data_IF_381127502321
#
_entry.id   IF_381127502321
#
_cell.length_a   1.000
_cell.length_b   1.000
_cell.length_c   1.000
_cell.angle_alpha   90.00
_cell.angle_beta   90.00
_cell.angle_gamma   90.00
#
_symmetry.space_group_name_H-M   'P 1'
#
loop_
_entity.id
_entity.type
_entity.pdbx_description
1 polymer ?
#
# COMPACT_ATOMS: atom_id res chain seq x y z
N UNK A 1 -13.90 5.14 -10.67
CA UNK A 1 -12.69 3.87 -10.49
C UNK A 1 -12.02 4.39 -9.42
N UNK A 2 -11.64 3.34 -8.43
CA UNK A 2 -10.74 3.76 -7.03
C UNK A 2 -9.15 3.68 -7.85
N UNK A 3 -7.96 4.57 -7.11
CA UNK A 3 -7.03 4.44 -7.84
C UNK A 3 -6.20 2.95 -7.64
N UNK A 4 -5.37 2.63 -8.66
CA UNK A 4 -4.63 1.47 -8.02
C UNK A 4 -3.48 1.86 -6.44
N UNK A 5 -3.49 0.42 -5.74
CA UNK A 5 -2.57 1.00 -4.93
C UNK A 5 -1.07 0.93 -5.24
N UNK A 6 -0.43 1.62 -4.51
CA UNK A 6 1.47 1.94 -4.79
C UNK A 6 1.99 1.12 -4.06
N UNK A 7 3.13 0.75 -4.28
CA UNK A 7 4.15 0.14 -3.32
C UNK A 7 3.40 -0.20 -1.60
N UNK A 8 3.54 1.71 -1.21
CA UNK A 8 3.55 1.81 -0.17
C UNK A 8 2.02 1.41 0.36
N UNK A 9 1.09 1.40 -0.39
CA UNK A 9 -0.47 0.89 0.10
C UNK A 9 -0.47 -0.52 -0.06
N UNK A 10 0.22 -1.14 -0.84
CA UNK A 10 -0.28 -2.44 -1.18
C UNK A 10 0.70 -3.14 0.08
N UNK A 11 1.69 -2.75 0.59
CA UNK A 11 2.76 -3.16 1.62
C UNK A 11 2.03 -2.76 3.14
N UNK A 12 1.65 -1.59 3.27
CA UNK A 12 0.82 -0.95 4.60
C UNK A 12 -0.35 -1.79 5.05
N UNK A 13 -1.26 -2.26 3.98
CA UNK A 13 -2.54 -3.09 4.32
C UNK A 13 -2.20 -4.85 5.17
N UNK A 14 -0.99 -5.10 4.59
CA UNK A 14 -0.54 -6.26 4.99
C UNK A 14 -0.09 -5.82 6.44
N UNK A 15 0.63 -5.13 6.83
CA UNK A 15 1.34 -4.60 7.85
C UNK A 15 0.42 -3.94 8.74
N UNK A 16 -0.54 -3.17 8.46
CA UNK A 16 -1.77 -2.85 9.33
C UNK A 16 -2.70 -4.09 9.95
N UNK A 17 -2.86 -4.97 9.02
CA UNK A 17 -3.54 -6.45 9.38
C UNK A 17 -2.65 -6.87 10.88
N UNK A 18 -1.60 -6.75 10.86
CA UNK A 18 -0.76 -7.39 11.56
C UNK A 18 -0.46 -6.62 12.72
N UNK A 19 -0.84 -5.43 12.62
CA UNK A 19 -0.67 -4.59 14.11
C UNK A 19 -1.82 -4.69 14.48
N UNK A 20 -3.17 -4.14 14.11
CA UNK A 20 -4.22 -4.57 14.12
C UNK A 20 -4.98 -5.94 14.95
N UNK A 21 -3.94 -6.90 14.52
CA UNK A 21 -4.29 -8.19 15.41
C UNK A 21 -3.87 -8.34 16.67
N UNK A 22 -2.52 -7.86 16.90
CA UNK A 22 -1.76 -7.49 18.19
C UNK A 22 -2.16 -6.47 18.91
N UNK A 23 -2.70 -5.39 18.51
CA UNK A 23 -3.20 -3.94 19.11
C UNK A 23 -4.43 -3.83 18.52
N UNK A 24 -5.83 -4.61 18.81
CA UNK A 24 -6.70 -4.18 18.34
C UNK A 24 -7.63 -2.78 18.75
N UNK A 25 -7.28 -2.03 19.65
CA UNK A 25 -7.48 -0.78 19.75
C UNK A 25 -6.27 0.74 19.90
N UNK A 26 -5.29 0.08 19.18
CA UNK A 26 -4.46 1.25 18.52
C UNK A 26 -5.30 2.03 17.25
N UNK A 27 -5.43 2.93 17.37
CA UNK A 27 -5.54 4.31 16.73
C UNK A 27 -5.09 4.49 15.21
N UNK A 28 -5.53 4.23 14.42
CA UNK A 28 -5.38 3.86 12.81
C UNK A 28 -4.38 5.40 12.35
N UNK A 29 -4.40 6.48 13.00
CA UNK A 29 -3.42 7.71 12.79
C UNK A 29 -2.37 7.26 13.45
N UNK A 30 -1.84 6.93 14.40
CA UNK A 30 -0.42 6.18 15.39
C UNK A 30 -0.12 4.67 14.19
N UNK A 31 -1.35 4.15 14.03
CA UNK A 31 -0.63 2.76 13.27
C UNK A 31 -0.08 3.35 11.54
N UNK A 32 -0.75 4.82 10.92
CA UNK A 32 -0.25 4.84 10.09
C UNK A 32 1.21 5.79 10.12
N UNK A 33 1.68 6.57 11.12
CA UNK A 33 2.83 6.95 11.51
C UNK A 33 3.35 5.82 11.44
N UNK A 34 3.55 4.69 12.66
CA UNK A 34 4.51 3.58 12.20
C UNK A 34 4.81 3.17 11.10
N UNK A 35 3.61 2.62 10.14
CA UNK A 35 4.01 2.45 9.04
C UNK A 35 5.03 3.31 7.78
N UNK A 36 4.61 4.27 7.87
CA UNK A 36 5.56 5.46 7.43
C UNK A 36 6.71 5.36 7.69
N UNK A 37 7.33 5.15 9.29
CA UNK A 37 8.50 5.09 9.58
C UNK A 37 9.03 3.80 9.26
N UNK A 38 8.71 2.36 9.35
CA UNK A 38 9.22 1.15 8.69
C UNK A 38 9.21 1.38 7.50
N UNK A 39 8.42 1.57 6.70
CA UNK A 39 8.55 1.81 4.81
C UNK A 39 9.53 2.71 4.98
N UNK A 40 10.30 3.88 5.62
CA UNK A 40 11.64 4.03 4.96
C UNK A 40 12.54 3.47 5.30
N UNK A 41 12.72 2.49 6.76
CA UNK A 41 13.37 1.98 7.00
C UNK A 41 13.78 0.61 6.26
N UNK A 42 12.70 -0.28 5.51
CA UNK A 42 12.91 -1.38 4.20
C UNK A 42 14.47 -1.16 3.73
N UNK A 43 14.85 -1.87 3.30
CA UNK A 43 16.12 -2.12 2.36
C UNK A 43 14.80 -2.00 1.21
N UNK A 44 16.11 -1.69 -0.11
CA UNK A 44 15.31 -1.43 -1.12
C UNK A 44 14.92 -3.02 -2.15
N UNK A 45 15.62 -4.31 -1.69
CA UNK A 45 15.41 -5.44 -1.47
C UNK A 45 14.15 -5.88 -1.23
N UNK A 46 13.39 -5.76 0.14
CA UNK A 46 12.39 -5.83 0.83
C UNK A 46 10.97 -4.68 0.24
N UNK A 47 11.33 -4.10 -0.80
CA UNK A 47 10.65 -3.30 -1.29
C UNK A 47 10.07 -3.78 -2.74
N UNK A 48 11.02 -4.55 -3.06
CA UNK A 48 10.71 -4.79 -4.21
C UNK A 48 9.21 -6.08 -4.73
N UNK A 49 8.91 -7.05 -3.90
CA UNK A 49 7.32 -7.69 -3.81
C UNK A 49 6.64 -6.60 -3.98
N UNK A 50 6.83 -5.80 -2.95
CA UNK A 50 5.05 -4.71 -3.15
C UNK A 50 5.30 -3.75 -4.27
N UNK A 51 6.42 -3.17 -5.06
CA UNK A 51 6.67 -2.50 -6.18
C UNK A 51 6.34 -3.36 -7.33
N UNK A 52 6.77 -4.36 -7.66
CA UNK A 52 6.03 -5.38 -9.16
C UNK A 52 4.40 -5.71 -8.19
N UNK A 53 3.96 -5.76 -7.55
CA UNK A 53 2.56 -5.94 -7.02
C UNK A 53 2.25 -4.32 -7.52
N UNK A 54 2.37 -3.79 -7.21
CA UNK A 54 1.60 -2.18 -7.31
C UNK A 54 1.98 -1.82 -8.87
N UNK A 55 2.91 -2.20 -9.70
CA UNK A 55 2.80 -2.35 -11.26
C UNK A 55 2.12 -2.74 -11.78
N UNK A 56 1.76 -4.24 -11.34
CA UNK A 56 0.77 -5.41 -11.92
C UNK A 56 -0.79 -4.49 -11.24
N UNK A 57 -1.01 -4.16 -10.19
CA UNK A 57 -2.58 -3.78 -9.94
C UNK A 57 -2.28 -1.98 -10.97
N UNK A 58 -1.45 -1.65 -10.96
CA UNK A 58 -1.20 -0.27 -12.38
C UNK A 58 -1.75 -0.73 -13.39
N UNK A 59 -0.95 -1.64 -14.08
CA UNK A 59 -1.49 -1.82 -15.46
C UNK A 59 -2.65 -3.16 -15.54
N UNK A 60 -3.34 -3.32 -14.46
CA UNK A 60 -4.47 -4.63 -14.62
C UNK A 60 -5.69 -3.19 -14.28
N UNK A 61 -4.97 -2.17 -13.85
CA UNK A 61 -6.34 -0.67 -13.96
C UNK A 61 -5.97 -0.02 -15.30
N UNK A 62 -5.86 -0.43 -15.95
CA UNK A 62 -5.41 0.61 -17.43
C UNK A 62 -5.99 -0.32 -18.28
N UNK A 63 -5.59 -1.59 -18.02
CA UNK A 63 -6.46 -2.69 -19.15
C UNK A 63 -7.99 -2.44 -18.64
N UNK A 64 -8.21 -2.82 -17.05
CA UNK A 64 -9.78 -2.59 -16.88
C UNK A 64 -10.69 -1.44 -17.41
N UNK A 65 -9.69 -0.44 -17.21
CA UNK A 65 -10.71 1.10 -17.33
C UNK A 65 -9.24 1.99 -18.11
N UNK A 66 -9.50 1.53 -19.82
CA UNK A 66 -8.74 2.37 -20.39
C UNK A 66 -8.89 3.81 -20.17
N UNK A 67 -10.27 4.46 -19.94
CA UNK A 67 -10.69 5.73 -20.02
C UNK A 67 -10.45 6.59 -18.65
N UNK A 68 -9.78 5.55 -18.07
CA UNK A 68 -9.68 6.33 -16.74
C UNK A 68 -8.65 7.51 -16.42
N UNK A 69 -9.47 8.59 -16.06
CA UNK A 69 -8.62 9.88 -16.08
C UNK A 69 -8.49 10.33 -14.02
N UNK A 70 -7.76 9.92 -13.79
CA UNK A 70 -7.80 10.97 -12.36
C UNK A 70 -8.17 12.15 -12.27
N UNK A 71 -9.25 12.66 -11.79
CA UNK A 71 -9.90 13.93 -11.37
C UNK A 71 -9.87 14.26 -9.99
N UNK A 72 -9.18 14.99 -9.05
CA UNK A 72 -9.02 15.09 -7.96
C UNK A 72 -10.51 15.64 -7.08
#
# INVERSE_FOLDING_TARGET
VKRPMNAFMVWSQIERRKIMEQSPDMHNAEISKRLGKRWKLLKGSDKIPFIREAERLRLKHMADYPDYKYRP
#
